data_IF_297177725054
#
_entry.id   IF_297177725054
#
_cell.length_a   1.000
_cell.length_b   1.000
_cell.length_c   1.000
_cell.angle_alpha   90.00
_cell.angle_beta   90.00
_cell.angle_gamma   90.00
#
_symmetry.space_group_name_H-M   'P 1'
#
loop_
_entity.id
_entity.type
_entity.pdbx_description
1 polymer ?
#
# COMPACT_ATOMS: atom_id res chain seq x y z
N UNK A 1 -5.55 37.26 46.16
CA UNK A 1 -4.91 35.91 46.41
C UNK A 1 -5.60 35.27 45.09
N UNK A 2 -4.53 35.05 43.88
CA UNK A 2 -4.77 34.19 42.75
C UNK A 2 -4.08 33.13 43.04
N UNK A 3 -5.26 32.23 42.57
CA UNK A 3 -4.52 30.96 42.72
C UNK A 3 -4.71 30.43 40.72
N UNK A 4 -3.22 30.43 40.49
CA UNK A 4 -2.51 29.59 39.21
C UNK A 4 -3.07 27.94 39.35
N UNK A 5 -3.67 27.85 38.45
CA UNK A 5 -3.64 26.48 38.27
C UNK A 5 -3.33 25.96 36.95
N UNK A 6 -1.96 25.25 37.85
CA UNK A 6 -0.93 24.76 36.98
C UNK A 6 -1.72 23.16 36.20
N UNK A 7 -1.84 23.44 34.50
CA UNK A 7 -2.30 22.67 34.05
C UNK A 7 -1.26 21.42 33.43
N UNK A 8 -1.46 20.35 34.35
CA UNK A 8 -0.20 18.97 33.95
C UNK A 8 -0.55 18.49 32.55
N UNK A 9 0.10 18.81 30.97
CA UNK A 9 -0.12 18.19 30.21
C UNK A 9 0.59 16.29 30.41
N UNK A 10 -0.11 15.84 30.40
CA UNK A 10 0.41 14.07 30.96
C UNK A 10 0.37 13.94 28.98
N UNK A 11 1.66 14.07 28.57
CA UNK A 11 1.43 13.36 27.44
C UNK A 11 2.14 11.63 27.73
N UNK A 12 0.86 11.46 26.72
CA UNK A 12 0.59 9.84 26.75
C UNK A 12 1.40 9.29 25.80
N UNK A 13 2.48 8.56 26.08
CA UNK A 13 3.27 8.31 25.00
C UNK A 13 2.62 6.89 23.95
N UNK A 14 2.10 7.08 22.98
CA UNK A 14 1.40 5.93 22.03
C UNK A 14 2.31 4.79 22.14
N UNK A 15 1.83 3.56 22.04
CA UNK A 15 2.97 2.90 21.64
C UNK A 15 3.12 2.57 20.35
N UNK A 16 4.30 2.73 19.48
CA UNK A 16 4.36 2.25 18.00
C UNK A 16 3.96 1.12 17.75
N UNK A 17 3.22 0.65 16.88
CA UNK A 17 2.95 -0.41 16.39
C UNK A 17 3.29 -0.49 15.19
N UNK A 18 3.33 0.86 14.91
CA UNK A 18 4.36 0.52 13.57
C UNK A 18 5.98 0.87 14.15
N UNK A 19 6.88 -0.37 13.75
CA UNK A 19 8.34 -0.48 14.34
C UNK A 19 8.80 1.13 13.57
N UNK A 20 9.01 1.94 14.14
CA UNK A 20 9.53 3.57 13.53
C UNK A 20 10.83 2.72 13.23
N UNK A 21 11.16 3.18 11.75
CA UNK A 21 12.90 2.76 11.33
C UNK A 21 13.92 3.23 11.91
N UNK A 22 14.80 2.07 12.93
CA UNK A 22 15.64 2.92 13.90
C UNK A 22 16.27 4.62 12.87
N UNK A 23 17.77 4.98 13.46
CA UNK A 23 18.62 5.94 13.03
C UNK A 23 19.13 5.21 11.73
N UNK A 24 18.86 6.34 11.04
CA UNK A 24 19.51 5.70 9.21
C UNK A 24 21.00 4.74 9.24
N UNK A 25 21.60 4.29 10.30
CA UNK A 25 22.94 3.92 10.38
C UNK A 25 21.98 2.22 10.84
N UNK A 26 21.18 1.79 11.11
CA UNK A 26 21.00 0.26 11.21
C UNK A 26 20.20 0.13 10.20
N UNK A 27 19.84 0.59 9.39
CA UNK A 27 19.09 0.01 7.89
C UNK A 27 19.94 -0.93 7.69
N UNK A 28 19.50 -2.37 7.12
CA UNK A 28 19.77 -2.99 6.39
C UNK A 28 19.44 -3.25 5.11
N UNK A 29 20.44 -2.93 3.81
CA UNK A 29 19.60 -2.79 2.60
C UNK A 29 19.32 -4.41 1.82
N UNK A 30 18.74 -4.60 1.17
CA UNK A 30 18.08 -5.92 0.33
C UNK A 30 19.49 -6.64 -0.29
N UNK A 31 19.89 -7.98 0.20
CA UNK A 31 20.54 -8.63 -0.74
C UNK A 31 20.31 -9.22 -2.27
N UNK A 32 20.93 -8.98 -2.94
CA UNK A 32 20.89 -8.89 -4.19
C UNK A 32 20.52 -8.17 -5.32
N UNK A 33 20.69 -6.97 -4.74
CA UNK A 33 20.22 -5.84 -5.11
C UNK A 33 21.01 -5.08 -5.12
N UNK A 34 20.98 -3.41 -6.10
CA UNK A 34 22.09 -2.84 -6.65
C UNK A 34 21.02 -1.17 -6.16
N UNK A 35 21.46 -0.69 -4.67
CA UNK A 35 20.58 0.53 -4.07
C UNK A 35 21.18 1.91 -4.84
N UNK A 36 20.23 2.67 -5.15
CA UNK A 36 20.06 4.10 -5.34
C UNK A 36 19.03 4.51 -4.42
N UNK A 37 19.43 5.59 -3.42
CA UNK A 37 19.05 5.83 -2.60
C UNK A 37 18.78 7.42 -1.79
N UNK A 38 17.45 7.79 -1.83
CA UNK A 38 16.90 9.49 -1.40
C UNK A 38 16.89 9.85 -3.03
N UNK A 39 16.29 9.40 -3.97
CA UNK A 39 15.43 9.68 -5.80
C UNK A 39 14.73 10.74 -5.37
N UNK A 40 14.90 11.60 -5.33
CA UNK A 40 13.96 13.00 -5.42
C UNK A 40 12.83 12.91 -6.88
N UNK A 41 11.27 12.42 -6.26
CA UNK A 41 10.86 11.93 -7.58
C UNK A 41 10.09 13.83 -7.82
N UNK A 42 9.67 14.41 -6.52
CA UNK A 42 8.81 16.00 -6.25
C UNK A 42 9.66 16.53 -5.12
N UNK A 43 9.59 18.18 -5.51
CA UNK A 43 10.43 18.86 -4.19
C UNK A 43 9.07 18.65 -3.49
N UNK A 44 8.90 18.23 -2.28
CA UNK A 44 7.99 18.59 -1.57
C UNK A 44 8.37 18.02 -0.15
N UNK A 45 7.95 18.89 1.40
CA UNK A 45 8.08 18.87 2.96
C UNK A 45 8.83 17.58 3.03
N UNK A 46 9.57 17.74 4.03
CA UNK A 46 10.00 16.55 4.56
C UNK A 46 10.66 15.18 4.18
N UNK A 47 10.17 14.26 4.33
CA UNK A 47 11.32 13.08 3.65
C UNK A 47 10.08 12.30 2.61
N UNK A 48 8.82 13.38 2.25
CA UNK A 48 7.89 12.93 0.85
C UNK A 48 8.89 13.09 -0.37
N UNK A 49 8.32 12.88 -1.59
CA UNK A 49 8.82 13.04 -2.75
C UNK A 49 9.86 12.64 -2.90
N UNK A 50 10.51 11.22 -2.04
CA UNK A 50 11.85 10.50 -1.78
C UNK A 50 11.51 9.48 -2.37
N UNK A 51 12.35 8.58 -3.15
CA UNK A 51 11.75 6.91 -2.98
C UNK A 51 13.75 6.43 -3.12
N UNK A 52 13.54 4.92 -2.95
CA UNK A 52 14.61 4.43 -2.67
C UNK A 52 14.36 3.50 -3.92
N UNK A 53 15.20 2.80 -5.00
CA UNK A 53 15.31 1.72 -5.53
C UNK A 53 16.34 0.74 -5.68
N UNK A 54 15.98 -0.36 -5.90
CA UNK A 54 16.60 -1.40 -5.72
C UNK A 54 16.62 -2.30 -6.67
N UNK A 55 17.50 -2.25 -7.38
CA UNK A 55 18.00 -3.07 -9.27
C UNK A 55 18.06 -4.56 -8.69
N UNK A 56 17.98 -5.93 -9.33
CA UNK A 56 18.44 -6.82 -9.28
C UNK A 56 19.85 -6.31 -9.27
N UNK A 57 20.76 -7.07 -8.66
CA UNK A 57 22.18 -6.94 -9.14
C UNK A 57 22.77 -8.02 -9.94
N UNK A 58 22.07 -9.15 -10.10
CA UNK A 58 21.73 -10.65 -11.20
C UNK A 58 21.40 -9.93 -12.60
N UNK A 59 20.89 -10.32 -13.84
CA UNK A 59 20.18 -10.57 -14.70
C UNK A 59 20.53 -9.66 -15.58
N UNK A 60 19.54 -9.63 -16.83
CA UNK A 60 19.52 -8.13 -17.42
C UNK A 60 18.61 -7.65 -17.62
N UNK A 61 18.36 -5.94 -17.70
CA UNK A 61 16.90 -5.68 -17.96
C UNK A 61 17.28 -5.81 -19.00
N UNK A 62 15.76 -4.96 -19.67
CA UNK A 62 15.05 -3.61 -18.55
C UNK A 62 13.93 -5.04 -17.82
N UNK A 63 13.94 -4.14 -16.54
CA UNK A 63 13.63 -5.27 -15.17
C UNK A 63 12.27 -4.70 -14.75
N UNK A 64 10.98 -4.95 -14.93
CA UNK A 64 9.87 -4.87 -14.05
C UNK A 64 9.90 -3.98 -12.87
N UNK A 65 9.10 -3.24 -13.10
CA UNK A 65 9.02 -2.41 -11.16
C UNK A 65 8.45 -2.23 -10.86
N UNK A 66 7.90 -2.98 -9.14
CA UNK A 66 7.32 -2.90 -8.13
C UNK A 66 7.32 -1.49 -7.62
N UNK A 67 6.51 0.09 -7.26
CA UNK A 67 6.58 0.42 -6.63
C UNK A 67 5.86 0.15 -5.26
N UNK A 68 6.26 0.19 -4.28
CA UNK A 68 6.04 -0.19 -3.18
C UNK A 68 6.02 1.09 -1.83
N UNK A 69 5.09 1.05 -1.30
CA UNK A 69 4.34 1.78 -0.13
C UNK A 69 4.39 1.15 0.73
N UNK A 70 5.00 0.97 2.04
CA UNK A 70 4.98 0.82 3.37
C UNK A 70 3.83 1.54 4.21
N UNK A 71 3.11 0.57 4.82
CA UNK A 71 1.85 1.44 5.68
C UNK A 71 2.24 1.89 6.99
N UNK A 72 1.35 2.91 7.34
CA UNK A 72 1.68 3.46 8.42
C UNK A 72 0.24 4.63 9.14
N UNK A 73 -0.65 4.20 8.23
CA UNK A 73 -2.35 4.80 8.70
C UNK A 73 -1.62 6.08 8.04
N UNK A 74 -1.31 6.66 6.88
CA UNK A 74 -0.67 8.20 6.56
C UNK A 74 -0.22 9.08 7.46
N UNK A 75 0.06 8.54 8.47
CA UNK A 75 0.95 9.30 9.77
C UNK A 75 2.55 9.68 9.19
N UNK A 76 3.07 9.07 8.85
CA UNK A 76 4.34 8.90 8.23
C UNK A 76 4.83 9.29 6.47
N UNK A 77 5.69 9.89 6.41
CA UNK A 77 6.29 10.57 5.34
C UNK A 77 7.83 9.96 4.57
N UNK A 78 7.30 8.45 5.48
CA UNK A 78 8.70 7.84 5.81
C UNK A 78 8.38 6.26 4.70
N UNK A 79 7.77 6.68 4.08
CA UNK A 79 7.21 5.32 3.33
C UNK A 79 8.04 4.10 2.52
N UNK A 80 9.35 5.41 1.89
CA UNK A 80 10.91 4.51 1.35
C UNK A 80 11.21 3.65 2.91
N UNK A 81 10.80 3.24 3.84
CA UNK A 81 11.35 2.52 4.95
C UNK A 81 10.32 1.65 5.43
N UNK A 82 11.04 0.51 6.00
CA UNK A 82 10.56 -0.87 6.32
C UNK A 82 10.21 -1.57 5.17
N UNK A 83 10.41 -1.68 4.19
CA UNK A 83 9.92 -2.56 2.70
C UNK A 83 10.86 -2.70 2.27
N UNK A 84 12.16 -2.97 2.97
CA UNK A 84 13.87 -3.72 2.40
C UNK A 84 13.49 -4.77 2.47
N UNK A 85 12.72 -5.92 3.31
CA UNK A 85 12.57 -7.04 3.26
C UNK A 85 11.61 -7.93 2.14
N UNK A 86 10.99 -6.90 1.33
CA UNK A 86 9.78 -7.20 0.10
C UNK A 86 10.64 -6.73 -0.69
N UNK A 87 11.39 -5.85 -0.81
CA UNK A 87 13.10 -5.31 -2.33
C UNK A 87 13.28 -6.70 -1.80
N UNK A 88 14.38 -7.23 -0.81
CA UNK A 88 14.85 -8.05 -0.79
C UNK A 88 14.32 -9.89 -1.84
N UNK A 89 12.75 -9.87 -1.35
CA UNK A 89 12.04 -10.97 -2.06
C UNK A 89 12.04 -10.88 -3.50
N UNK A 90 11.43 -9.73 -3.91
CA UNK A 90 11.54 -9.62 -5.43
C UNK A 90 12.80 -9.02 -5.92
N UNK A 91 13.34 -8.53 -5.73
CA UNK A 91 15.15 -8.30 -6.14
C UNK A 91 15.60 -9.65 -6.75
N UNK A 92 15.78 -10.49 -5.82
CA UNK A 92 16.29 -12.45 -5.40
C UNK A 92 15.32 -12.72 -6.98
N UNK A 93 13.99 -12.18 -7.32
CA UNK A 93 13.03 -12.92 -7.94
C UNK A 93 12.97 -12.05 -9.61
N UNK A 94 13.65 -11.26 -9.58
CA UNK A 94 14.56 -10.48 -11.07
C UNK A 94 13.21 -8.75 -11.33
N UNK A 95 12.82 -8.69 -9.73
CA UNK A 95 11.51 -7.33 -10.14
C UNK A 95 12.79 -5.94 -9.84
N UNK A 96 12.94 -5.11 -10.18
CA UNK A 96 13.40 -3.79 -9.50
C UNK A 96 11.91 -3.15 -8.60
N UNK A 97 12.81 -2.69 -7.41
CA UNK A 97 11.40 -2.32 -5.88
C UNK A 97 11.67 -0.84 -5.97
N UNK A 98 11.06 0.51 -5.67
CA UNK A 98 11.14 1.37 -5.66
C UNK A 98 10.17 1.67 -4.45
N UNK A 99 10.65 1.83 -3.24
CA UNK A 99 10.52 2.07 -1.77
C UNK A 99 10.38 3.52 -2.19
N UNK A 100 8.75 4.10 -1.84
CA UNK A 100 8.85 5.67 -1.94
C UNK A 100 7.84 5.62 -0.92
N UNK A 101 7.86 7.26 -0.93
CA UNK A 101 7.62 7.78 0.02
C UNK A 101 6.45 9.22 -0.21
N UNK A 102 5.00 9.22 0.89
CA UNK A 102 4.09 10.49 0.06
C UNK A 102 4.29 11.31 1.17
N UNK A 103 3.78 12.49 1.39
CA UNK A 103 3.01 13.40 2.36
C UNK A 103 2.31 12.20 3.38
N UNK A 104 2.19 12.74 5.12
CA UNK A 104 1.94 12.02 5.49
C UNK A 104 0.27 12.92 5.71
N UNK A 105 -0.79 12.53 6.17
CA UNK A 105 -2.13 13.59 6.77
C UNK A 105 -1.69 14.59 7.57
N UNK A 106 -0.56 14.89 7.94
CA UNK A 106 -0.16 16.49 9.20
C UNK A 106 0.06 17.36 8.00
N UNK A 107 0.99 16.76 6.67
CA UNK A 107 1.37 17.82 5.71
C UNK A 107 0.41 18.02 4.86
N UNK A 108 -0.61 16.91 4.57
CA UNK A 108 -1.19 17.52 3.42
C UNK A 108 -2.73 16.05 3.52
N UNK A 109 -3.80 16.99 3.66
CA UNK A 109 -5.08 15.67 3.19
C UNK A 109 -5.29 15.28 1.87
N UNK A 110 -6.10 14.20 1.88
CA UNK A 110 -6.67 14.14 0.57
C UNK A 110 -6.89 14.98 -0.24
N UNK A 111 -6.73 15.09 -1.84
CA UNK A 111 -6.42 13.90 -2.47
C UNK A 111 -4.49 13.93 -2.92
N UNK A 112 -3.71 14.78 -1.71
CA UNK A 112 -2.44 14.82 -1.99
C UNK A 112 -1.66 13.44 -2.15
N UNK A 113 -1.79 12.35 -1.22
CA UNK A 113 -0.76 11.32 -1.34
C UNK A 113 -1.07 10.50 -2.36
N UNK A 114 -2.15 10.76 -3.12
CA UNK A 114 -2.15 10.12 -4.58
C UNK A 114 -1.57 10.74 -5.40
N UNK A 115 -1.89 12.09 -5.56
CA UNK A 115 -1.06 12.49 -6.46
C UNK A 115 0.49 12.04 -6.28
N UNK A 116 0.73 12.51 -4.96
CA UNK A 116 2.58 11.92 -4.75
C UNK A 116 2.89 10.63 -5.30
N UNK A 117 2.30 9.71 -5.19
CA UNK A 117 2.21 8.60 -5.59
C UNK A 117 2.37 8.08 -7.08
N UNK A 118 1.64 9.22 -7.90
CA UNK A 118 1.11 8.69 -9.11
C UNK A 118 2.15 10.12 -10.05
N UNK A 119 3.28 10.94 -9.04
CA UNK A 119 4.46 11.51 -9.44
C UNK A 119 5.57 10.56 -9.46
N UNK A 120 5.33 9.54 -8.23
CA UNK A 120 6.55 8.60 -8.72
C UNK A 120 6.37 7.18 -9.08
N UNK A 121 5.29 7.00 -10.08
CA UNK A 121 5.05 6.40 -11.15
C UNK A 121 5.56 7.05 -12.25
N UNK A 122 5.28 8.27 -12.32
CA UNK A 122 5.68 9.28 -13.38
C UNK A 122 7.00 9.24 -13.46
N UNK A 123 7.88 9.55 -12.22
CA UNK A 123 9.36 9.08 -12.18
C UNK A 123 9.88 8.02 -12.51
N UNK A 124 9.32 7.32 -12.25
CA UNK A 124 10.41 6.21 -12.50
C UNK A 124 10.01 5.49 -14.09
N UNK A 125 9.11 5.80 -14.68
CA UNK A 125 8.61 5.90 -16.31
C UNK A 125 9.68 6.51 -16.87
N UNK A 126 9.46 7.82 -16.69
CA UNK A 126 10.10 8.69 -17.41
C UNK A 126 12.32 8.64 -17.20
N UNK A 127 12.52 7.92 -16.14
CA UNK A 127 14.03 7.45 -16.08
C UNK A 127 14.12 6.01 -16.07
N UNK A 128 13.39 5.40 -16.79
CA UNK A 128 13.56 4.13 -17.05
C UNK A 128 14.46 3.31 -17.64
N UNK A 129 15.19 3.87 -18.81
CA UNK A 129 16.16 3.82 -19.50
C UNK A 129 17.58 4.04 -18.52
N UNK A 130 17.58 5.11 -17.64
CA UNK A 130 18.55 5.42 -17.05
C UNK A 130 18.62 4.33 -15.77
N UNK A 131 17.81 4.03 -15.46
CA UNK A 131 17.49 2.60 -14.25
C UNK A 131 17.45 1.59 -14.84
N UNK A 132 17.61 1.26 -16.22
CA UNK A 132 17.72 -0.02 -16.80
C UNK A 132 15.94 -0.73 -16.51
N UNK A 133 14.94 -0.08 -16.03
CA UNK A 133 14.05 -0.50 -15.85
C UNK A 133 13.02 -0.19 -17.43
N UNK A 134 11.93 -1.32 -17.52
CA UNK A 134 10.72 -1.41 -18.08
C UNK A 134 9.91 -0.52 -17.86
N UNK A 135 9.54 0.59 -18.67
CA UNK A 135 8.51 1.77 -18.78
C UNK A 135 7.23 1.10 -18.93
N UNK A 136 6.64 0.09 -19.07
CA UNK A 136 5.54 -1.09 -19.57
C UNK A 136 5.01 -1.80 -18.80
N UNK A 137 5.99 -1.88 -17.77
CA UNK A 137 5.63 -2.87 -16.93
C UNK A 137 6.31 -2.09 -15.56
N UNK A 138 5.24 -1.79 -15.23
CA UNK A 138 4.93 -0.89 -13.36
C UNK A 138 4.14 -1.09 -12.92
N UNK A 139 4.38 -1.89 -11.82
CA UNK A 139 3.10 -2.67 -10.65
C UNK A 139 2.83 -1.58 -9.09
N UNK A 140 1.91 -1.98 -8.56
CA UNK A 140 1.92 -0.77 -7.56
C UNK A 140 1.64 -1.89 -6.10
N UNK A 141 2.01 -2.04 -5.39
CA UNK A 141 2.22 -2.84 -4.50
C UNK A 141 2.26 -2.24 -3.09
N UNK A 142 1.38 -2.45 -1.74
CA UNK A 142 1.66 -2.26 -0.80
C UNK A 142 0.69 -2.41 0.27
N UNK A 143 0.82 -2.54 1.57
CA UNK A 143 -0.16 -2.67 2.99
C UNK A 143 -0.79 -1.36 3.94
N UNK A 144 -1.59 -1.66 3.99
CA UNK A 144 -2.32 -1.05 5.14
C UNK A 144 -2.75 0.07 4.16
N UNK A 145 -2.22 1.49 4.58
CA UNK A 145 -2.59 2.54 4.27
C UNK A 145 -1.85 2.22 2.78
N UNK A 146 -0.43 1.78 2.54
CA UNK A 146 0.41 1.53 1.26
C UNK A 146 -0.43 0.89 0.62
N UNK A 147 -1.29 -0.54 0.68
CA UNK A 147 -2.07 -0.83 0.08
C UNK A 147 -3.51 -0.02 -0.37
N UNK A 148 -3.79 1.05 0.21
CA UNK A 148 -4.36 1.73 0.12
C UNK A 148 -4.03 2.55 -1.28
N UNK A 149 -2.66 3.03 -0.95
CA UNK A 149 -1.91 3.74 -2.30
C UNK A 149 -1.72 3.15 -3.58
N UNK A 150 -1.87 1.91 -3.67
CA UNK A 150 -1.34 1.25 -4.41
C UNK A 150 -2.45 0.35 -4.75
N UNK A 151 -3.88 0.12 -4.78
CA UNK A 151 -4.98 0.57 -5.26
C UNK A 151 -5.50 1.64 -5.42
N UNK A 152 -5.39 2.64 -5.12
CA UNK A 152 -5.64 3.53 -5.96
C UNK A 152 -5.13 4.25 -7.01
N UNK A 153 -3.64 4.16 -7.11
CA UNK A 153 -3.08 3.97 -8.31
C UNK A 153 -3.85 3.40 -9.21
N UNK A 154 -4.32 1.92 -8.95
CA UNK A 154 -4.37 1.25 -9.92
C UNK A 154 -6.09 1.66 -10.42
N UNK A 155 -6.99 1.82 -9.56
CA UNK A 155 -8.41 1.86 -9.94
C UNK A 155 -8.90 3.80 -10.25
N UNK A 156 -7.56 4.63 -10.30
CA UNK A 156 -7.94 6.11 -10.16
C UNK A 156 -7.37 6.23 -11.69
N UNK A 157 -6.48 5.55 -12.73
CA UNK A 157 -6.35 5.71 -13.90
C UNK A 157 -7.06 6.79 -14.89
N UNK A 158 -6.97 7.73 -15.20
CA UNK A 158 -7.79 8.45 -16.40
C UNK A 158 -8.39 9.68 -14.88
N UNK A 159 -8.50 9.46 -13.91
CA UNK A 159 -9.12 10.52 -12.83
C UNK A 159 -8.36 11.96 -13.07
N UNK A 160 -8.76 12.83 -13.76
CA UNK A 160 -8.06 13.98 -14.15
C UNK A 160 -7.79 14.76 -12.63
N UNK A 161 -8.97 14.98 -11.83
CA UNK A 161 -8.66 15.31 -10.42
C UNK A 161 -7.75 14.70 -9.67
N UNK A 162 -7.37 13.58 -9.55
CA UNK A 162 -6.25 12.78 -8.92
C UNK A 162 -5.05 12.48 -9.56
N UNK A 163 -5.32 12.85 -10.61
CA UNK A 163 -3.47 12.87 -11.38
C UNK A 163 -2.10 13.71 -11.20
N UNK A 164 -2.82 14.61 -10.66
CA UNK A 164 -1.96 15.89 -9.87
C UNK A 164 -0.75 16.36 -11.14
N UNK A 165 -0.05 17.27 -10.88
CA UNK A 165 0.98 17.78 -11.80
C UNK A 165 2.30 18.01 -10.92
N UNK A 166 2.33 17.04 -9.95
CA UNK A 166 4.20 17.19 -9.25
C UNK A 166 5.53 16.45 -9.88
N UNK A 167 6.16 17.17 -9.83
CA UNK A 167 7.51 16.17 -10.30
C UNK A 167 7.48 16.17 -12.18
N UNK A 168 7.46 14.91 -12.93
CA UNK A 168 7.66 14.61 -14.17
C UNK A 168 6.12 14.35 -14.64
N UNK A 169 5.53 15.26 -15.79
CA UNK A 169 4.15 15.60 -16.36
C UNK A 169 4.43 15.02 -18.25
N UNK A 170 3.11 14.40 -18.49
CA UNK A 170 3.26 14.47 -19.72
C UNK A 170 3.76 12.88 -19.79
N UNK A 171 3.90 12.09 -18.98
CA UNK A 171 4.06 10.63 -19.06
C UNK A 171 2.77 10.27 -18.38
N UNK A 172 2.63 8.61 -18.61
CA UNK A 172 1.20 8.08 -17.90
C UNK A 172 1.62 7.66 -16.49
N UNK A 173 0.61 7.92 -15.19
CA UNK A 173 0.86 7.37 -14.55
C UNK A 173 0.10 5.55 -13.91
N UNK A 174 -0.19 5.29 -14.87
CA UNK A 174 -1.41 4.01 -15.17
C UNK A 174 -0.53 3.07 -14.46
N UNK A 175 -0.36 2.09 -13.75
CA UNK A 175 -0.65 0.69 -13.37
C UNK A 175 -0.23 -0.54 -13.79
N UNK A 176 0.22 -1.47 -14.15
CA UNK A 176 -0.15 -2.46 -14.92
C UNK A 176 -0.34 -4.03 -14.57
N UNK A 177 -0.26 -3.92 -12.99
CA UNK A 177 -1.01 -4.48 -11.81
C UNK A 177 -1.07 -4.45 -10.35
N UNK A 178 -1.99 -4.45 -9.72
CA UNK A 178 -1.93 -4.38 -8.29
C UNK A 178 -1.55 -5.50 -7.11
N UNK A 179 -0.91 -4.97 -6.38
CA UNK A 179 -0.64 -6.04 -4.98
C UNK A 179 -0.93 -5.13 -3.58
N UNK A 180 -2.26 -5.55 -3.23
CA UNK A 180 -3.03 -5.31 -1.68
C UNK A 180 -2.62 -6.65 -0.94
N UNK A 181 -2.08 -5.71 0.28
CA UNK A 181 -2.47 -6.18 1.41
C UNK A 181 -3.08 -5.50 2.47
N UNK A 182 -4.03 -6.36 2.93
CA UNK A 182 -4.57 -5.82 3.73
C UNK A 182 -5.17 -4.44 4.26
N UNK A 183 -5.77 -3.66 2.91
CA UNK A 183 -5.67 -2.08 2.66
C UNK A 183 -6.87 -1.68 3.43
N UNK A 184 -7.09 -0.60 3.77
CA UNK A 184 -8.76 -0.26 3.95
C UNK A 184 -9.62 0.02 2.77
N UNK A 185 -10.84 -0.20 2.24
CA UNK A 185 -11.35 0.51 0.99
C UNK A 185 -12.15 1.29 0.95
N UNK A 186 -13.32 0.82 2.10
CA UNK A 186 -14.57 1.56 2.17
C UNK A 186 -14.71 2.60 4.09
N UNK A 187 -13.94 3.66 3.29
CA UNK A 187 -14.24 4.19 5.06
C UNK A 187 -15.28 4.53 5.80
N UNK A 188 -16.58 4.64 4.78
CA UNK A 188 -18.10 4.22 5.44
C UNK A 188 -18.67 3.04 6.66
N UNK A 189 -18.11 1.95 5.89
CA UNK A 189 -18.34 1.26 6.31
C UNK A 189 -17.13 0.51 7.54
N UNK A 190 -15.99 0.80 7.50
CA UNK A 190 -14.95 0.08 8.58
C UNK A 190 -15.42 -0.18 9.60
N UNK A 191 -15.74 0.89 10.34
CA UNK A 191 -15.97 0.97 11.72
C UNK A 191 -17.30 -0.36 12.06
N UNK A 192 -17.97 -0.46 11.12
CA UNK A 192 -19.08 -1.11 11.58
C UNK A 192 -18.42 -2.81 11.53
N UNK A 193 -17.40 -2.71 10.78
CA UNK A 193 -17.08 -4.48 10.00
C UNK A 193 -15.71 -4.97 10.83
N UNK A 194 -15.68 -4.01 12.26
CA UNK A 194 -14.29 -4.10 12.96
C UNK A 194 -15.55 -5.85 13.51
N UNK A 195 -13.94 -6.79 13.98
CA UNK A 195 -14.17 -7.93 14.95
C UNK A 195 -14.53 -7.56 16.34
N UNK A 196 -15.09 -8.58 16.99
CA UNK A 196 -15.51 -8.20 18.35
C UNK A 196 -14.78 -7.97 19.12
N UNK A 197 -14.70 -7.00 20.27
CA UNK A 197 -13.64 -6.39 20.87
C UNK A 197 -12.89 -5.46 20.00
N UNK A 198 -12.42 -6.13 19.28
CA UNK A 198 -11.50 -4.68 18.03
C UNK A 198 -11.85 -3.72 18.16
N UNK A 199 -12.62 -2.88 18.23
CA UNK A 199 -12.84 -1.81 18.36
C UNK A 199 -12.29 -1.12 19.75
N UNK A 200 -12.48 -1.86 21.11
CA UNK A 200 -12.21 -1.59 22.15
C UNK A 200 -10.09 -1.41 22.32
N UNK A 201 -9.84 -2.34 21.69
CA UNK A 201 -8.88 -2.70 20.74
C UNK A 201 -7.43 -1.99 20.39
N UNK A 202 -8.60 -1.30 19.28
CA UNK A 202 -8.09 -0.10 18.76
C UNK A 202 -8.67 1.13 19.08
N UNK A 203 -9.24 1.13 19.98
CA UNK A 203 -9.33 3.01 20.62
C UNK A 203 -8.25 2.79 21.75
N UNK A 204 -8.09 1.91 22.85
CA UNK A 204 -6.98 1.47 23.54
C UNK A 204 -5.46 1.84 22.59
N UNK A 205 -5.21 1.19 21.49
CA UNK A 205 -3.64 1.09 21.09
C UNK A 205 -3.76 2.99 20.38
N UNK A 206 -4.62 3.09 19.88
CA UNK A 206 -4.52 4.70 19.05
C UNK A 206 -4.92 5.66 19.87
N UNK A 207 -5.42 5.65 20.86
CA UNK A 207 -5.87 7.06 21.84
C UNK A 207 -7.08 7.33 21.23
N UNK A 208 -8.38 6.53 21.11
CA UNK A 208 -9.40 7.20 20.19
C UNK A 208 -10.59 6.32 20.97
N UNK A 209 -11.71 6.93 20.47
CA UNK A 209 -13.26 6.69 21.11
C UNK A 209 -14.10 5.53 20.04
N UNK A 210 -14.08 5.95 18.60
CA UNK A 210 -15.22 5.59 18.02
C UNK A 210 -14.03 4.83 17.08
N UNK A 211 -13.33 4.20 17.31
CA UNK A 211 -12.76 3.62 16.06
C UNK A 211 -12.22 4.19 15.14
N UNK A 212 -12.49 3.72 13.16
CA UNK A 212 -12.44 4.37 12.72
C UNK A 212 -13.18 5.64 12.69
N UNK A 213 -14.20 5.70 13.06
CA UNK A 213 -14.99 6.87 12.60
C UNK A 213 -14.64 8.04 13.55
N UNK A 214 -13.46 7.64 14.77
CA UNK A 214 -13.39 8.91 15.46
C UNK A 214 -12.37 10.16 14.48
N UNK A 215 -12.74 11.63 15.28
CA UNK A 215 -12.14 12.60 14.29
C UNK A 215 -10.33 12.39 14.59
N UNK A 216 -9.94 11.75 15.11
CA UNK A 216 -8.51 11.90 15.18
C UNK A 216 -7.92 10.33 14.68
N UNK A 217 -8.89 9.50 14.01
CA UNK A 217 -8.63 7.87 13.43
C UNK A 217 -7.66 8.28 12.31
N UNK A 218 -6.74 7.55 11.44
CA UNK A 218 -6.36 7.68 10.43
C UNK A 218 -7.41 8.29 9.15
N UNK A 219 -8.37 7.73 8.99
CA UNK A 219 -9.09 7.97 7.87
C UNK A 219 -9.64 9.48 8.45
N UNK A 220 -10.19 9.47 9.25
CA UNK A 220 -10.68 11.07 9.81
C UNK A 220 -9.36 12.21 9.18
N UNK A 221 -8.52 11.94 10.08
CA UNK A 221 -6.95 12.97 9.42
C UNK A 221 -6.48 12.78 7.80
N UNK A 222 -6.84 11.89 7.04
CA UNK A 222 -6.34 11.92 5.62
C UNK A 222 -7.15 12.81 5.11
N UNK A 223 -8.53 12.78 5.15
CA UNK A 223 -9.26 13.52 4.86
C UNK A 223 -9.75 15.14 4.86
N UNK A 224 -8.54 15.38 6.48
CA UNK A 224 -9.35 16.55 7.11
C UNK A 224 -10.52 16.77 7.84
N UNK A 225 -10.79 15.47 8.04
CA UNK A 225 -12.53 15.89 8.70
C UNK A 225 -13.05 14.48 9.32
N UNK A 226 -14.47 14.66 9.65
CA UNK A 226 -14.54 13.48 10.44
C UNK A 226 -15.52 12.55 9.39
N UNK A 227 -15.56 11.62 8.89
CA UNK A 227 -15.67 10.29 7.72
C UNK A 227 -17.67 10.56 7.79
N UNK A 228 -18.20 10.43 8.88
CA UNK A 228 -19.30 10.31 9.27
C UNK A 228 -20.09 11.98 8.75
N UNK A 229 -19.44 12.78 9.19
CA UNK A 229 -20.08 14.17 9.11
C UNK A 229 -19.50 14.91 7.47
N UNK A 230 -18.60 14.12 7.17
CA UNK A 230 -18.26 14.30 5.68
C UNK A 230 -18.49 12.87 4.40
N UNK A 231 -19.39 12.47 4.21
CA UNK A 231 -19.35 11.60 3.91
C UNK A 231 -19.04 11.42 2.32
N UNK A 232 -18.65 11.79 1.71
CA UNK A 232 -18.46 12.76 0.39
C UNK A 232 -17.37 12.60 0.42
N UNK A 233 -16.54 13.16 1.35
CA UNK A 233 -14.57 13.33 1.31
C UNK A 233 -14.34 11.81 1.89
N UNK A 234 -15.14 11.23 2.41
CA UNK A 234 -14.50 9.57 3.08
C UNK A 234 -15.10 8.85 1.62
N UNK A 235 -15.96 8.75 1.00
CA UNK A 235 -16.76 8.29 -0.54
C UNK A 235 -15.14 8.59 -1.45
N UNK A 236 -15.10 9.99 -2.08
CA UNK A 236 -13.62 10.52 -2.56
C UNK A 236 -12.80 9.84 -2.26
N UNK A 237 -12.23 9.53 -0.41
CA UNK A 237 -11.15 9.08 -0.66
C UNK A 237 -11.05 7.38 -0.77
N UNK A 238 -12.11 6.65 -0.44
CA UNK A 238 -12.43 5.08 -0.97
C UNK A 238 -12.09 5.07 -2.37
N UNK A 239 -11.40 3.60 -2.27
CA UNK A 239 -11.28 3.04 -3.45
C UNK A 239 -12.17 2.53 -4.14
N UNK A 240 -13.12 2.20 -4.00
CA UNK A 240 -14.20 1.33 -3.91
C UNK A 240 -15.19 2.17 -4.76
N UNK A 241 -15.12 3.55 -4.83
CA UNK A 241 -15.81 4.84 -6.05
C UNK A 241 -15.08 4.99 -7.20
N UNK A 242 -13.61 3.86 -7.35
CA UNK A 242 -13.37 4.02 -8.92
C UNK A 242 -13.34 3.27 -9.25
N UNK A 243 -13.68 2.00 -8.76
CA UNK A 243 -13.72 0.93 -9.62
C UNK A 243 -14.12 0.39 -10.74
N UNK A 244 -13.80 0.32 -12.26
CA UNK A 244 -14.42 0.26 -13.44
C UNK A 244 -13.98 -0.70 -14.14
N UNK A 245 -13.75 -1.70 -15.31
CA UNK A 245 -13.49 -2.90 -16.58
C UNK A 245 -12.08 -2.13 -16.66
N UNK A 246 -11.76 -0.95 -16.57
CA UNK A 246 -10.43 -0.55 -16.83
C UNK A 246 -9.54 -0.95 -15.98
N UNK A 247 -9.41 -1.25 -14.78
CA UNK A 247 -8.72 -1.18 -13.71
C UNK A 247 -7.53 -2.76 -14.12
N UNK A 248 -6.46 -2.50 -13.58
CA UNK A 248 -5.90 -3.61 -13.59
C UNK A 248 -5.53 -4.92 -13.00
N UNK A 249 -5.24 -5.73 -13.50
CA UNK A 249 -5.05 -7.33 -12.53
C UNK A 249 -4.84 -7.10 -10.95
N UNK A 250 -5.37 -7.67 -10.33
CA UNK A 250 -5.10 -7.26 -9.07
C UNK A 250 -5.04 -8.59 -7.37
N UNK A 251 -3.97 -8.57 -7.19
CA UNK A 251 -3.77 -9.71 -6.03
C UNK A 251 -3.91 -9.17 -4.59
N UNK A 252 -4.86 -9.49 -4.19
CA UNK A 252 -5.42 -9.05 -2.28
C UNK A 252 -4.81 -9.94 -1.81
N UNK A 253 -4.25 -9.81 -0.08
CA UNK A 253 -4.44 -10.87 0.82
C UNK A 253 -4.67 -10.28 1.74
N UNK A 254 -5.53 -10.59 2.59
CA UNK A 254 -5.81 -10.12 4.13
C UNK A 254 -5.78 -11.49 5.15
N UNK A 255 -5.68 -11.18 6.58
CA UNK A 255 -5.72 -12.21 7.22
C UNK A 255 -7.14 -11.88 8.40
N UNK A 256 -7.57 -12.93 8.45
CA UNK A 256 -9.29 -12.70 9.20
C UNK A 256 -8.79 -12.67 10.69
N UNK A 257 -7.69 -12.96 11.71
CA UNK A 257 -7.36 -11.80 12.54
C UNK A 257 -7.61 -10.32 12.85
N UNK A 258 -7.34 -9.62 11.68
CA UNK A 258 -6.66 -8.52 11.05
C UNK A 258 -8.11 -7.20 12.29
N UNK A 259 -7.32 -7.08 13.51
CA UNK A 259 -8.41 -5.95 14.39
C UNK A 259 -7.87 -4.97 14.16
N UNK A 260 -7.25 -3.99 13.15
CA UNK A 260 -6.80 -2.71 12.83
C UNK A 260 -7.54 -2.13 11.75
N UNK A 261 -7.40 -3.67 10.29
CA UNK A 261 -7.89 -3.01 9.34
C UNK A 261 -9.42 -4.42 9.32
N UNK A 262 -10.65 -4.34 9.41
CA UNK A 262 -11.08 -6.06 9.24
C UNK A 262 -11.38 -6.43 7.91
N UNK A 263 -10.72 -7.39 7.90
CA UNK A 263 -10.77 -8.41 6.74
C UNK A 263 -12.07 -8.00 5.50
N UNK A 264 -12.90 -7.62 5.88
CA UNK A 264 -14.27 -7.47 4.94
C UNK A 264 -14.01 -6.08 4.18
N UNK A 265 -13.16 -5.54 4.21
CA UNK A 265 -12.46 -4.58 3.26
C UNK A 265 -11.92 -5.09 2.33
N UNK A 266 -11.35 -6.13 2.44
CA UNK A 266 -10.71 -6.91 0.98
C UNK A 266 -11.69 -7.69 0.35
N UNK A 267 -12.75 -8.26 0.98
CA UNK A 267 -13.79 -8.78 0.71
C UNK A 267 -14.70 -8.31 -0.67
N UNK A 268 -14.82 -6.75 0.23
CA UNK A 268 -15.62 -5.73 -0.84
C UNK A 268 -14.94 -5.47 -1.88
N UNK A 269 -13.85 -4.92 -1.79
CA UNK A 269 -12.65 -4.99 -2.90
C UNK A 269 -12.97 -5.85 -3.95
N UNK A 270 -12.82 -6.98 -3.33
CA UNK A 270 -12.78 -8.38 -4.29
C UNK A 270 -14.35 -7.84 -5.59
N UNK A 271 -15.07 -8.12 -4.42
CA UNK A 271 -16.84 -8.38 -5.05
C UNK A 271 -16.81 -7.22 -5.86
N UNK A 272 -15.91 -5.94 -6.15
CA UNK A 272 -16.43 -4.87 -6.75
C UNK A 272 -15.47 -5.05 -7.99
N UNK A 273 -14.43 -5.53 -7.90
CA UNK A 273 -13.18 -5.58 -8.90
C UNK A 273 -13.86 -6.62 -10.22
N UNK A 274 -14.58 -8.27 -9.12
CA UNK A 274 -15.03 -9.06 -9.74
C UNK A 274 -16.72 -8.50 -10.41
N UNK A 275 -17.44 -7.82 -9.71
CA UNK A 275 -18.60 -7.15 -10.61
C UNK A 275 -18.21 -6.10 -11.87
N UNK A 276 -17.13 -5.73 -11.53
CA UNK A 276 -16.28 -4.94 -13.11
C UNK A 276 -15.99 -5.77 -14.16
N UNK A 277 -15.83 -7.13 -13.96
CA UNK A 277 -14.67 -7.86 -14.67
C UNK A 277 -13.39 -7.96 -14.98
N UNK A 278 -12.85 -7.11 -13.61
CA UNK A 278 -11.46 -7.18 -13.24
C UNK A 278 -10.92 -8.29 -13.07
N UNK A 279 -9.56 -9.30 -13.13
CA UNK A 279 -8.72 -10.03 -12.98
C UNK A 279 -8.65 -10.26 -12.01
N UNK A 280 -8.94 -11.00 -10.56
CA UNK A 280 -8.71 -10.75 -9.81
C UNK A 280 -8.08 -11.99 -8.72
N UNK A 281 -7.46 -12.23 -7.77
CA UNK A 281 -7.01 -12.73 -7.12
C UNK A 281 -7.28 -12.59 -5.34
N UNK A 282 -8.41 -13.11 -4.37
CA UNK A 282 -8.12 -12.51 -2.80
C UNK A 282 -7.95 -13.96 -2.14
N UNK A 283 -6.45 -13.85 -1.26
CA UNK A 283 -6.12 -14.59 -0.20
C UNK A 283 -6.48 -14.05 1.03
N UNK A 284 -7.40 -14.93 1.49
CA UNK A 284 -8.05 -15.11 3.09
C UNK A 284 -7.73 -15.68 3.99
N UNK A 285 -6.51 -15.36 4.87
CA UNK A 285 -5.70 -16.36 5.78
C UNK A 285 -6.17 -16.05 6.88
N UNK A 286 -6.64 -17.65 7.64
CA UNK A 286 -7.14 -17.80 8.49
C UNK A 286 -5.82 -17.45 9.88
N UNK A 287 -6.30 -16.50 10.89
CA UNK A 287 -5.22 -16.62 12.49
C UNK A 287 -4.16 -15.75 12.22
N UNK A 288 -4.31 -14.86 11.25
CA UNK A 288 -3.24 -14.05 10.68
C UNK A 288 -4.11 -12.42 11.07
N UNK A 289 -3.35 -11.82 11.65
CA UNK A 289 -3.34 -10.09 12.41
C UNK A 289 -3.25 -9.25 10.90
N UNK A 290 -2.65 -7.63 11.42
CA UNK A 290 -2.24 -7.12 10.59
C UNK A 290 -0.86 -7.35 10.64
N UNK A 291 -0.43 -8.44 9.93
CA UNK A 291 0.80 -8.67 9.37
C UNK A 291 1.17 -9.21 8.13
N UNK A 292 2.19 -9.38 7.88
CA UNK A 292 2.62 -10.44 7.01
C UNK A 292 3.15 -11.92 6.62
N UNK A 293 3.30 -12.49 8.20
CA UNK A 293 2.92 -13.88 8.50
C UNK A 293 2.49 -14.83 7.14
N UNK A 294 1.16 -14.26 6.21
CA UNK A 294 1.15 -15.30 5.38
C UNK A 294 1.92 -15.36 3.97
N UNK A 295 3.07 -14.65 4.13
CA UNK A 295 3.65 -14.50 2.71
C UNK A 295 5.52 -15.57 3.92
N UNK A 296 5.36 -15.40 4.74
CA UNK A 296 7.15 -16.05 5.68
C UNK A 296 7.00 -17.46 5.30
N UNK A 297 7.99 -17.92 4.93
CA UNK A 297 8.15 -19.39 4.59
C UNK A 297 7.66 -20.33 5.89
N UNK A 298 8.05 -20.96 5.56
CA UNK A 298 7.75 -22.61 5.94
C UNK A 298 6.50 -22.52 7.17
N UNK A 299 5.51 -21.69 7.34
CA UNK A 299 3.97 -21.72 7.78
C UNK A 299 3.05 -21.97 6.65
N UNK A 300 2.47 -23.76 7.00
CA UNK A 300 0.79 -24.02 6.13
C UNK A 300 -0.13 -22.95 7.55
N UNK A 301 -0.81 -22.07 6.51
CA UNK A 301 -1.40 -21.20 6.87
C UNK A 301 -3.01 -22.01 6.97
N UNK A 302 -4.18 -21.67 7.20
CA UNK A 302 -5.47 -22.29 6.43
C UNK A 302 -5.83 -21.17 5.43
N UNK A 303 -6.27 -21.43 4.34
CA UNK A 303 -5.91 -20.40 3.39
C UNK A 303 -7.30 -20.89 2.29
N UNK A 304 -8.17 -19.25 2.11
CA UNK A 304 -9.64 -19.43 1.23
C UNK A 304 -8.79 -18.45 0.10
N UNK A 305 -9.14 -19.20 -1.00
CA UNK A 305 -8.95 -18.31 -2.24
C UNK A 305 -9.81 -18.11 -3.15
N UNK A 306 -10.27 -17.01 -3.41
CA UNK A 306 -11.39 -16.91 -4.26
C UNK A 306 -10.66 -16.04 -5.73
N UNK A 307 -11.03 -16.12 -6.84
CA UNK A 307 -10.53 -15.47 -7.80
C UNK A 307 -11.57 -15.62 -8.76
N UNK A 308 -12.01 -14.47 -9.92
CA UNK A 308 -12.45 -13.71 -11.04
C UNK A 308 -11.94 -13.52 -11.88
N UNK A 309 -12.20 -14.08 -13.32
CA UNK A 309 -11.53 -13.33 -14.68
C UNK A 309 -10.56 -13.84 -14.80
N UNK A 310 -9.17 -14.48 -14.00
CA UNK A 310 -7.89 -15.06 -13.92
C UNK A 310 -8.08 -16.52 -15.18
N UNK A 311 -7.20 -16.39 -16.05
CA UNK A 311 -6.87 -17.72 -16.34
C UNK A 311 -5.43 -17.92 -16.48
N UNK A 312 -4.78 -19.25 -15.83
CA UNK A 312 -5.36 -20.16 -15.19
C UNK A 312 -5.80 -19.56 -13.51
N UNK A 313 -6.90 -20.04 -13.14
CA UNK A 313 -7.27 -19.69 -11.62
C UNK A 313 -6.59 -20.01 -10.75
N UNK A 314 -6.14 -19.71 -9.25
CA UNK A 314 -5.49 -19.74 -8.55
C UNK A 314 -6.50 -21.13 -7.97
N UNK A 315 -5.46 -22.49 -7.67
CA UNK A 315 -6.07 -23.33 -7.42
C UNK A 315 -6.41 -23.20 -5.84
N UNK A 316 -7.90 -23.86 -5.14
CA UNK A 316 -8.12 -23.64 -4.08
C UNK A 316 -7.40 -23.57 -2.66
N UNK A 317 -7.23 -23.55 -1.74
CA UNK A 317 -6.19 -23.69 -0.59
C UNK A 317 -4.64 -23.25 -0.83
N UNK A 318 -4.46 -22.48 -2.01
CA UNK A 318 -3.03 -22.24 -2.23
C UNK A 318 -2.43 -20.67 -1.31
N UNK A 319 -1.14 -21.69 -0.84
CA UNK A 319 -0.61 -20.59 0.48
C UNK A 319 -0.05 -19.79 -0.72
N UNK A 320 -0.07 -18.54 0.56
CA UNK A 320 0.30 -17.13 -0.43
C UNK A 320 1.77 -17.17 -0.16
N UNK A 321 2.59 -17.32 -0.96
CA UNK A 321 3.93 -17.00 -1.28
C UNK A 321 4.44 -15.89 -1.76
N UNK A 322 5.90 -15.36 -1.42
CA UNK A 322 6.59 -14.69 -2.80
C UNK A 322 6.56 -15.26 -3.87
N UNK A 323 6.47 -16.41 -4.31
CA UNK A 323 6.67 -17.07 -5.38
C UNK A 323 5.27 -16.99 -6.10
N UNK A 324 4.28 -17.52 -5.09
CA UNK A 324 3.16 -16.90 -5.97
C UNK A 324 2.60 -15.90 -6.03
N UNK A 325 3.15 -14.81 -5.55
CA UNK A 325 2.62 -13.45 -5.64
C UNK A 325 3.72 -12.94 -7.15
N UNK A 326 4.91 -13.30 -7.40
CA UNK A 326 5.85 -12.94 -8.17
C UNK A 326 4.92 -13.85 -9.62
N UNK A 327 4.61 -15.06 -9.34
CA UNK A 327 4.33 -16.14 -10.38
C UNK A 327 2.87 -15.02 -11.02
N UNK A 328 1.83 -14.37 -10.38
CA UNK A 328 0.85 -13.75 -10.61
C UNK A 328 1.37 -12.37 -11.74
N UNK A 329 2.20 -11.84 -10.61
CA UNK A 329 3.19 -10.26 -11.41
C UNK A 329 3.61 -11.28 -12.75
N UNK A 330 4.44 -12.15 -13.01
CA UNK A 330 4.70 -12.22 -14.03
C UNK A 330 4.07 -13.02 -15.23
N UNK A 331 2.96 -13.47 -15.00
CA UNK A 331 1.14 -13.59 -15.85
C UNK A 331 0.99 -11.84 -16.46
N UNK A 332 0.59 -11.20 -15.75
CA UNK A 332 0.05 -10.25 -16.14
C UNK A 332 1.46 -8.75 -16.17
N UNK A 333 2.57 -9.05 -16.44
CA UNK A 333 3.95 -8.02 -17.05
C UNK A 333 4.40 -9.07 -17.99
N UNK A 334 4.57 -10.14 -18.22
CA UNK A 334 4.87 -10.88 -19.18
C UNK A 334 6.75 -11.35 -18.09
N UNK A 335 6.35 -11.12 -16.48
CA UNK A 335 7.91 -11.42 -15.85
C UNK A 335 9.33 -10.87 -16.53
N UNK A 336 10.22 -10.94 -15.46
CA UNK A 336 11.61 -10.93 -15.91
C UNK A 336 12.33 -11.79 -16.59
N UNK A 337 13.20 -11.03 -17.75
CA UNK A 337 13.73 -11.81 -18.57
C UNK A 337 14.52 -12.85 -17.68
N UNK A 338 14.28 -13.83 -17.89
CA UNK A 338 14.91 -14.89 -17.41
C UNK A 338 15.86 -15.82 -18.42
N UNK A 339 17.52 -15.34 -18.29
CA UNK A 339 18.36 -15.97 -19.12
C UNK A 339 17.60 -17.74 -19.55
N UNK A 340 17.96 -17.94 -20.43
CA UNK A 340 17.66 -19.20 -20.63
C UNK A 340 18.72 -20.17 -20.77
#
# INVERSE_FOLDING_TARGET
MAVIALAVVIAVAVPALFAQAGPPSSRVLPRGAEAMLGLEYAVLPGNAGTLDLFVPARGRGPYPVVLWSQGSGWTSDRGNLGGEPVAEQLARRGYAVALFSVRSSEQAVFPAQVHDAKAAVRFIRAHAEEFGLDPDRVVAAGNSSGGWIATMLGVTSGEPALEGELGVTGVSSRVHAVVNFFAPTDFLSITSQMLPGACDRFNESYGVTHCHDDLQAFESRLIGASTLRHPDLAIAASPLAYIDAGDPPTLIAHGTDDWVVPYQQSSLLFAALDAAGVPTAYYEVADVGHDFRFAASGSVLDTEVESAHLDPAPPPGQQLTWDVITDFLDRQTGGPHRPR
#
